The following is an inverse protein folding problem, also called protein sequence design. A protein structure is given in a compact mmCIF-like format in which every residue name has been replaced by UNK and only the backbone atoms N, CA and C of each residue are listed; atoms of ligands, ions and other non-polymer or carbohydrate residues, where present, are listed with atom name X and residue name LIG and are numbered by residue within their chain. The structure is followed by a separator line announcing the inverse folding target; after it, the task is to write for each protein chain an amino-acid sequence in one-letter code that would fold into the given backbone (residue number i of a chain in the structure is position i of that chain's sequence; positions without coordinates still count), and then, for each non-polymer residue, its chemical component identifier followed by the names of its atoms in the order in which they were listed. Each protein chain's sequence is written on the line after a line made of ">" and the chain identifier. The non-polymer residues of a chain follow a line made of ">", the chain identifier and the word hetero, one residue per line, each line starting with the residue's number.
data_IF_153499150932
#
_entry.id   IF_153499150932
#
_cell.length_a   1.000
_cell.length_b   1.000
_cell.length_c   1.000
_cell.angle_alpha   90.00
_cell.angle_beta   90.00
_cell.angle_gamma   90.00
#
_symmetry.space_group_name_H-M   'P 1'
#
loop_
_entity.id
_entity.type
_entity.pdbx_description
1 polymer ?
#
# COMPACT_ATOMS: atom_id res chain seq x y z
N UNK A 1 -0.34 -4.37 18.66
CA UNK A 1 -0.43 -4.92 19.56
C UNK A 1 0.55 -6.64 19.42
N UNK A 2 1.16 -6.84 20.66
CA UNK A 2 2.04 -7.67 20.31
C UNK A 2 1.19 -9.53 20.78
N UNK A 3 1.80 -10.57 20.08
CA UNK A 3 -0.12 -11.84 20.52
C UNK A 3 -0.82 -11.90 22.06
N UNK A 4 0.13 -11.22 22.93
CA UNK A 4 -0.75 -10.77 24.24
C UNK A 4 -1.26 -9.52 24.57
N UNK A 5 -1.63 -9.45 23.82
CA UNK A 5 -2.57 -7.86 23.50
C UNK A 5 -1.39 -7.19 24.06
N UNK A 6 -0.26 -6.84 24.39
CA UNK A 6 0.30 -5.56 24.94
C UNK A 6 0.79 -4.59 24.03
N UNK A 7 1.13 -2.77 24.05
CA UNK A 7 1.32 -2.18 23.50
C UNK A 7 2.79 -2.57 23.03
N UNK A 8 3.37 -2.51 21.27
CA UNK A 8 4.26 -2.56 21.09
C UNK A 8 4.92 -1.30 20.35
N UNK A 9 4.76 -0.03 20.67
CA UNK A 9 5.39 1.40 20.41
C UNK A 9 6.39 1.43 20.78
N UNK A 10 6.79 1.19 22.16
CA UNK A 10 8.08 0.89 22.66
C UNK A 10 9.37 0.06 21.91
N UNK A 11 8.61 -1.06 21.26
CA UNK A 11 9.81 -1.60 20.18
C UNK A 11 10.31 -0.70 19.04
N UNK A 12 9.04 -0.66 18.50
CA UNK A 12 8.92 -0.16 17.28
C UNK A 12 9.68 1.03 17.22
N UNK A 13 9.75 2.21 18.44
CA UNK A 13 10.80 3.18 18.24
C UNK A 13 11.97 2.59 18.85
N UNK A 14 12.37 1.82 19.49
CA UNK A 14 13.88 1.06 19.88
C UNK A 14 14.45 0.92 18.58
N UNK A 15 13.61 0.17 17.95
CA UNK A 15 13.93 -0.52 16.51
C UNK A 15 14.46 0.95 15.53
N UNK A 16 13.33 1.92 15.18
CA UNK A 16 13.42 2.85 14.64
C UNK A 16 14.89 3.34 15.14
N UNK A 17 15.47 3.82 16.40
CA UNK A 17 16.08 4.61 16.61
C UNK A 17 18.02 3.87 16.51
N UNK A 18 17.70 2.37 15.84
CA UNK A 18 18.97 1.15 16.00
C UNK A 18 18.81 1.40 14.57
N UNK A 19 17.98 1.56 13.23
CA UNK A 19 17.72 1.86 12.14
C UNK A 19 18.77 3.10 11.93
N UNK A 20 18.44 3.96 12.63
CA UNK A 20 18.57 5.36 12.10
C UNK A 20 20.28 5.94 12.89
N UNK A 21 20.98 4.73 13.82
CA UNK A 21 21.96 5.15 14.40
C UNK A 21 23.06 3.99 13.64
N UNK A 22 22.33 2.87 12.82
CA UNK A 22 23.53 2.55 11.89
C UNK A 22 23.33 3.22 10.41
N UNK A 23 22.57 4.09 9.99
CA UNK A 23 22.38 4.93 8.78
C UNK A 23 21.67 3.79 8.10
N UNK A 24 20.90 2.87 8.24
CA UNK A 24 20.35 2.39 7.56
C UNK A 24 18.81 2.88 6.75
N UNK A 25 18.47 3.29 5.32
CA UNK A 25 17.67 3.37 4.98
C UNK A 25 15.90 2.44 5.25
N UNK A 26 14.87 3.35 5.82
CA UNK A 26 14.11 2.56 5.93
C UNK A 26 12.16 3.10 5.69
N UNK A 27 11.49 2.92 5.85
CA UNK A 27 10.06 3.48 5.34
C UNK A 27 9.42 3.09 6.45
N UNK A 28 8.36 3.68 6.44
CA UNK A 28 7.49 3.79 7.54
C UNK A 28 6.01 3.29 6.91
N UNK A 29 5.50 2.20 7.10
CA UNK A 29 4.07 1.69 6.76
C UNK A 29 3.04 2.30 7.48
N UNK A 30 2.24 3.33 7.49
CA UNK A 30 0.66 3.65 8.20
C UNK A 30 -0.63 2.86 7.29
N UNK A 31 -0.88 2.35 8.44
CA UNK A 31 -2.64 1.69 7.73
C UNK A 31 -3.30 2.79 7.72
N UNK A 32 -4.46 3.29 6.90
CA UNK A 32 -5.41 3.82 6.72
C UNK A 32 -6.76 3.53 7.03
N UNK A 33 -7.26 3.80 8.38
CA UNK A 33 -8.66 3.54 8.76
C UNK A 33 -9.42 4.85 8.48
N UNK A 34 -10.67 4.48 9.11
CA UNK A 34 -11.85 5.20 8.99
C UNK A 34 -11.33 6.37 10.55
N UNK A 35 -10.47 5.40 11.68
CA UNK A 35 -10.17 6.18 12.85
C UNK A 35 -9.10 6.60 12.64
N UNK A 36 -8.01 6.48 11.79
CA UNK A 36 -6.60 7.41 11.75
C UNK A 36 -6.88 8.48 10.78
N UNK A 37 -8.05 8.70 9.79
CA UNK A 37 -8.44 9.83 9.05
C UNK A 37 -8.16 11.01 9.86
N UNK A 38 -8.94 11.22 10.80
CA UNK A 38 -8.99 12.54 11.82
C UNK A 38 -7.52 12.90 12.15
N UNK A 39 -6.74 12.13 12.56
CA UNK A 39 -5.59 11.96 13.02
C UNK A 39 -3.94 12.07 11.80
N UNK A 40 -4.52 12.42 10.99
CA UNK A 40 -2.80 12.05 9.95
C UNK A 40 -2.39 13.46 10.45
N UNK A 41 -3.21 14.51 10.22
CA UNK A 41 -2.49 15.43 10.50
C UNK A 41 -1.17 15.22 11.83
N UNK A 42 -1.68 14.73 12.57
CA UNK A 42 -1.15 14.28 14.14
C UNK A 42 0.02 13.49 13.76
N UNK A 43 -0.02 12.13 13.22
CA UNK A 43 0.55 11.28 12.62
C UNK A 43 1.74 11.78 11.72
N UNK A 44 1.69 12.47 10.71
CA UNK A 44 2.27 13.17 9.62
C UNK A 44 3.34 14.05 10.26
N UNK A 45 2.95 14.87 11.47
CA UNK A 45 3.77 16.10 12.02
C UNK A 45 4.89 14.94 13.16
N UNK A 46 4.16 13.50 12.96
CA UNK A 46 5.14 12.80 14.73
C UNK A 46 6.19 12.41 13.54
N UNK A 47 6.21 11.68 12.36
CA UNK A 47 6.85 11.53 11.78
C UNK A 47 7.76 12.64 11.45
N UNK A 48 7.37 13.87 10.64
CA UNK A 48 8.13 14.69 10.53
C UNK A 48 9.14 14.62 11.79
N UNK A 49 9.04 15.42 13.11
CA UNK A 49 9.57 15.36 14.40
C UNK A 49 10.83 14.00 14.44
N UNK A 50 10.29 12.95 13.98
CA UNK A 50 11.07 11.68 13.80
C UNK A 50 12.11 11.64 12.72
N UNK A 51 12.24 12.82 11.87
CA UNK A 51 12.84 13.02 10.62
C UNK A 51 12.64 11.48 9.62
N UNK A 52 11.34 10.80 9.71
CA UNK A 52 11.25 9.97 8.56
C UNK A 52 11.03 10.44 7.43
N UNK A 53 11.79 10.20 6.85
CA UNK A 53 12.14 10.94 5.52
C UNK A 53 10.85 9.52 4.21
N UNK A 54 10.83 8.40 4.13
CA UNK A 54 10.24 7.57 3.35
C UNK A 54 9.08 6.90 3.90
N UNK A 55 8.12 7.57 3.74
CA UNK A 55 6.60 7.22 4.34
C UNK A 55 5.36 7.13 3.41
N UNK A 56 4.62 5.76 3.43
CA UNK A 56 3.98 5.09 2.92
C UNK A 56 2.42 5.10 3.56
N UNK A 57 1.54 5.38 3.21
CA UNK A 57 0.06 5.44 3.91
C UNK A 57 -0.81 4.49 2.96
N UNK A 58 -1.41 2.89 3.73
CA UNK A 58 -2.12 2.19 2.44
C UNK A 58 -3.30 2.33 3.55
N UNK A 59 -4.35 2.92 2.52
CA UNK A 59 -5.77 2.67 2.43
C UNK A 59 -6.27 1.19 3.15
N UNK A 60 -7.19 1.05 4.38
CA UNK A 60 -7.35 -0.53 4.98
C UNK A 60 -8.33 -0.52 3.84
N UNK A 61 -8.20 -1.87 3.52
CA UNK A 61 -9.21 -2.90 2.46
C UNK A 61 -10.07 -3.64 3.87
N UNK A 62 -11.58 -3.42 3.10
CA UNK A 62 -12.22 -4.53 3.78
C UNK A 62 -11.94 -5.89 2.99
N UNK A 63 -12.54 -6.85 3.50
CA UNK A 63 -11.85 -8.64 2.96
C UNK A 63 -12.64 -8.76 1.91
N UNK A 64 -12.43 -9.43 0.96
CA UNK A 64 -13.01 -9.46 -0.15
C UNK A 64 -14.32 -10.08 -0.43
N UNK A 65 -14.79 -10.94 0.62
CA UNK A 65 -15.97 -11.30 0.31
C UNK A 65 -17.26 -10.76 1.19
N UNK A 66 -16.33 -9.57 2.32
CA UNK A 66 -17.75 -8.74 2.93
C UNK A 66 -18.16 -7.41 1.61
N UNK A 67 -18.95 -6.79 2.54
CA UNK A 67 -20.07 -5.81 1.86
C UNK A 67 -19.02 -4.78 2.21
N UNK A 68 -18.58 -3.85 0.95
CA UNK A 68 -17.60 -2.69 1.54
C UNK A 68 -18.07 -1.84 1.83
N UNK A 69 -17.34 -0.99 2.40
CA UNK A 69 -17.85 -0.05 3.62
C UNK A 69 -18.64 -0.61 4.95
N UNK A 70 -18.71 -1.86 5.37
CA UNK A 70 -19.45 -2.25 6.47
C UNK A 70 -18.85 -2.40 7.83
N UNK A 71 -17.53 -2.60 7.44
CA UNK A 71 -16.45 -2.48 8.68
C UNK A 71 -16.51 -1.56 9.57
N UNK A 72 -16.12 -1.81 10.55
CA UNK A 72 -16.09 -0.60 11.81
C UNK A 72 -15.27 0.40 11.73
N UNK A 73 -13.92 -0.28 10.90
CA UNK A 73 -12.56 0.28 10.16
C UNK A 73 -12.88 0.64 8.70
N UNK A 74 -14.06 0.41 7.95
CA UNK A 74 -13.76 0.98 6.51
C UNK A 74 -13.45 2.43 6.26
N UNK A 75 -13.19 2.56 5.12
CA UNK A 75 -12.97 3.91 4.64
C UNK A 75 -14.07 3.89 3.38
N UNK A 76 -14.61 5.04 3.41
CA UNK A 76 -15.22 5.48 2.65
C UNK A 76 -14.60 6.68 1.47
N UNK A 77 -15.22 7.37 0.12
CA UNK A 77 -14.63 8.02 -0.26
C UNK A 77 -14.39 9.15 -0.18
N UNK A 78 -15.88 9.83 1.27
CA UNK A 78 -15.42 11.07 1.47
C UNK A 78 -14.18 11.25 2.46
N UNK A 79 -14.12 9.98 3.56
CA UNK A 79 -13.05 9.65 4.33
C UNK A 79 -11.82 9.57 3.68
N UNK A 80 -11.57 8.68 2.61
CA UNK A 80 -10.45 8.47 2.16
C UNK A 80 -10.52 10.32 1.46
N UNK A 81 -11.30 10.48 1.11
CA UNK A 81 -10.53 12.46 -0.13
C UNK A 81 -10.13 13.07 1.12
N UNK A 82 -10.90 13.05 2.46
CA UNK A 82 -10.60 13.86 3.52
C UNK A 82 -9.08 13.42 3.82
N UNK A 83 -9.01 12.53 3.78
CA UNK A 83 -7.36 11.76 4.48
C UNK A 83 -6.40 11.96 3.60
N UNK A 84 -7.15 12.61 2.50
CA UNK A 84 -5.61 12.78 0.89
C UNK A 84 -5.48 14.21 0.81
N UNK A 85 -6.84 15.15 1.35
CA UNK A 85 -6.65 16.39 1.70
C UNK A 85 -5.94 16.87 2.39
N UNK A 86 -5.98 16.30 3.59
CA UNK A 86 -5.25 16.51 5.06
C UNK A 86 -3.41 16.22 4.97
N UNK A 87 -3.71 15.11 4.35
CA UNK A 87 -2.04 14.74 4.39
C UNK A 87 -1.21 15.58 3.73
N UNK A 88 -2.03 16.41 1.88
CA UNK A 88 -1.34 17.37 0.98
C UNK A 88 -0.98 18.07 1.86
N UNK A 89 -2.16 19.12 2.65
CA UNK A 89 -2.37 20.36 3.10
C UNK A 89 -0.92 20.27 4.22
N UNK A 90 -0.54 18.99 4.95
CA UNK A 90 0.80 18.98 5.60
C UNK A 90 1.80 18.94 4.52
N UNK A 91 1.88 18.16 3.45
CA UNK A 91 3.20 17.23 3.08
C UNK A 91 3.57 18.97 2.18
N UNK A 92 2.59 19.19 1.05
CA UNK A 92 2.54 20.37 0.11
C UNK A 92 3.30 21.85 0.92
N UNK A 93 3.15 22.35 1.78
CA UNK A 93 3.70 23.61 2.43
C UNK A 93 5.53 23.44 2.54
N UNK A 94 5.24 22.12 2.77
CA UNK A 94 7.31 21.46 3.39
C UNK A 94 7.86 21.07 1.87
N UNK A 95 7.27 20.96 1.05
CA UNK A 95 7.86 20.61 -0.59
C UNK A 95 8.08 21.69 -1.11
N UNK A 96 7.33 23.16 -0.92
CA UNK A 96 7.51 24.31 -1.29
C UNK A 96 8.96 25.27 -0.90
N UNK A 97 9.07 24.38 0.41
CA UNK A 97 10.43 24.92 1.19
C UNK A 97 11.41 24.41 0.74
N UNK A 98 11.40 23.81 -0.64
CA UNK A 98 12.28 22.01 -0.88
C UNK A 98 12.59 21.28 -0.24
N UNK A 99 11.86 20.94 0.85
CA UNK A 99 11.72 19.68 2.24
C UNK A 99 10.86 18.76 1.43
N UNK A 100 11.26 17.66 0.24
CA UNK A 100 10.69 16.98 -0.30
C UNK A 100 10.60 15.57 -0.14
N UNK A 101 9.91 15.57 1.16
CA UNK A 101 9.61 14.29 1.79
C UNK A 101 8.99 12.98 0.55
N UNK A 102 9.69 11.63 0.89
CA UNK A 102 9.29 10.66 0.21
C UNK A 102 8.02 10.76 0.68
N UNK A 103 6.48 10.69 0.33
CA UNK A 103 5.08 10.28 0.27
C UNK A 103 4.84 9.45 -0.74
N UNK A 104 4.96 8.37 -0.83
CA UNK A 104 4.90 7.37 -1.90
C UNK A 104 4.42 7.72 -2.79
N UNK A 105 2.33 8.01 -2.32
CA UNK A 105 1.22 8.56 -3.00
C UNK A 105 1.63 9.83 -3.97
N UNK A 106 2.23 10.73 -3.41
CA UNK A 106 2.52 11.85 -3.96
C UNK A 106 3.43 12.24 -4.60
N UNK A 107 4.82 11.02 -4.67
CA UNK A 107 5.41 11.09 -5.59
C UNK A 107 5.32 10.27 -7.07
N UNK A 108 4.37 9.10 -6.69
CA UNK A 108 3.53 8.53 -7.88
C UNK A 108 2.68 9.53 -8.64
N UNK A 109 2.15 10.28 -8.24
CA UNK A 109 0.96 11.07 -8.96
C UNK A 109 2.17 12.43 -10.00
N UNK A 110 3.28 12.63 -8.94
CA UNK A 110 4.41 13.60 -9.71
C UNK A 110 4.95 13.00 -10.64
N UNK A 111 5.13 11.55 -10.60
CA UNK A 111 5.70 10.68 -11.52
C UNK A 111 4.83 10.87 -12.88
N UNK A 112 3.62 10.36 -12.64
CA UNK A 112 2.42 10.26 -14.06
C UNK A 112 2.06 11.53 -14.54
N UNK A 113 2.36 13.11 -13.96
CA UNK A 113 2.29 14.24 -13.92
C UNK A 113 3.74 14.69 -14.98
N UNK A 114 4.64 13.75 -14.64
CA UNK A 114 6.24 14.20 -15.69
C UNK A 114 6.31 12.84 -16.62
N UNK A 115 5.31 12.18 -16.43
CA UNK A 115 5.33 11.11 -18.15
C UNK A 115 5.80 9.83 -17.51
N UNK A 116 6.26 9.85 -16.39
CA UNK A 116 7.36 8.86 -15.91
C UNK A 116 6.34 7.57 -15.29
N UNK A 117 6.49 6.30 -14.96
CA UNK A 117 5.74 5.09 -14.19
C UNK A 117 5.80 5.61 -12.75
N UNK A 118 4.39 5.58 -12.44
CA UNK A 118 3.96 6.00 -11.04
C UNK A 118 4.72 5.49 -9.98
N UNK A 119 5.71 4.28 -10.26
CA UNK A 119 6.16 3.38 -9.37
C UNK A 119 5.38 2.73 -7.98
N UNK A 120 3.55 2.47 -8.09
CA UNK A 120 2.82 2.29 -7.70
C UNK A 120 2.08 1.19 -8.30
N UNK A 121 1.61 0.08 -8.00
CA UNK A 121 1.21 -0.86 -9.10
C UNK A 121 -0.48 -0.05 -9.10
N UNK A 122 -1.24 0.27 -8.13
CA UNK A 122 -2.50 0.57 -8.06
C UNK A 122 -2.51 1.95 -9.01
N UNK A 123 -1.31 2.95 -9.33
CA UNK A 123 -1.82 3.74 -10.29
C UNK A 123 -1.46 3.46 -11.64
N UNK A 124 -0.94 2.00 -11.91
CA UNK A 124 -0.37 1.76 -13.23
C UNK A 124 -1.58 1.07 -14.65
N UNK A 125 -2.52 0.75 -13.80
CA UNK A 125 -4.00 0.41 -14.58
C UNK A 125 -4.57 -0.48 -14.94
N UNK A 126 -2.96 -1.75 -14.90
CA UNK A 126 -2.93 -2.53 -15.37
C UNK A 126 -2.36 -3.49 -14.14
N UNK A 127 -2.35 -5.00 -14.19
CA UNK A 127 -1.90 -5.79 -13.01
C UNK A 127 -0.68 -5.91 -13.20
N UNK A 128 0.22 -5.86 -12.97
CA UNK A 128 1.95 -6.44 -13.36
C UNK A 128 2.06 -8.01 -12.30
N UNK A 129 3.41 -8.56 -13.65
CA UNK A 129 3.67 -9.82 -12.97
C UNK A 129 4.45 -9.61 -11.80
N UNK A 130 3.96 -10.51 -10.69
CA UNK A 130 4.49 -10.50 -9.55
C UNK A 130 4.37 -12.43 -9.13
N UNK A 131 5.20 -12.55 -8.03
CA UNK A 131 5.20 -14.06 -7.19
C UNK A 131 4.67 -13.30 -5.76
N UNK A 132 4.41 -14.18 -5.01
CA UNK A 132 3.88 -13.96 -3.65
C UNK A 132 3.95 -15.13 -2.89
N UNK A 133 5.01 -15.42 -1.99
CA UNK A 133 5.33 -16.56 -1.57
C UNK A 133 5.12 -16.91 -0.16
N UNK A 134 4.12 -17.69 0.06
CA UNK A 134 3.43 -17.83 1.93
C UNK A 134 4.35 -19.14 2.31
N UNK A 135 4.72 -19.36 3.64
CA UNK A 135 5.29 -19.81 4.40
C UNK A 135 5.43 -21.70 3.97
N UNK A 136 4.35 -22.01 3.70
CA UNK A 136 3.87 -23.22 2.52
C UNK A 136 4.47 -23.58 1.70
N UNK A 137 5.40 -22.41 1.10
CA UNK A 137 5.44 -22.50 -0.65
C UNK A 137 4.54 -22.68 -1.91
N UNK A 138 3.24 -22.07 -1.06
CA UNK A 138 2.40 -21.54 -2.09
C UNK A 138 2.74 -20.51 -2.56
N UNK A 139 2.57 -20.07 -4.24
CA UNK A 139 2.07 -19.18 -5.10
C UNK A 139 0.94 -18.43 -5.23
N UNK A 140 0.99 -17.23 -5.09
CA UNK A 140 0.08 -16.17 -6.04
C UNK A 140 0.30 -15.06 -6.51
N UNK A 141 -0.47 -14.62 -7.50
CA UNK A 141 -0.21 -13.33 -8.64
C UNK A 141 -0.40 -11.95 -7.78
N UNK A 142 -0.42 -12.05 -6.50
CA UNK A 142 -0.42 -10.47 -5.61
C UNK A 142 -1.20 -10.96 -4.40
N UNK A 143 -0.15 -10.05 -3.23
CA UNK A 143 -0.47 -10.78 -2.20
C UNK A 143 -1.95 -9.90 -1.47
N UNK A 144 -2.68 -9.28 -2.41
CA UNK A 144 -4.24 -8.53 -2.23
C UNK A 144 -4.80 -9.84 -2.24
N UNK A 145 -4.74 -10.88 -3.53
CA UNK A 145 -5.55 -12.12 -3.68
C UNK A 145 -4.81 -13.52 -3.75
N UNK A 146 -4.21 -13.63 -2.44
CA UNK A 146 -3.97 -15.37 -1.94
C UNK A 146 -5.16 -15.56 -1.59
N UNK A 147 -5.99 -16.19 -2.80
CA UNK A 147 -7.32 -16.76 -2.87
C UNK A 147 -6.77 -18.44 -3.52
N UNK A 148 -7.45 -19.10 -3.09
CA UNK A 148 -7.25 -20.69 -3.38
C UNK A 148 -7.65 -20.47 -5.39
N UNK A 149 -8.69 -19.94 -5.65
CA UNK A 149 -8.68 -19.68 -7.48
C UNK A 149 -7.87 -19.13 -8.11
N UNK A 150 -7.02 -17.88 -6.87
CA UNK A 150 -5.45 -17.71 -8.01
C UNK A 150 -4.26 -17.95 -7.48
N UNK A 151 -4.43 -18.97 -6.81
CA UNK A 151 -3.00 -19.89 -6.84
C UNK A 151 -2.39 -20.71 -7.85
N UNK A 152 -1.36 -20.09 -7.77
CA UNK A 152 -0.09 -20.10 -9.24
C UNK A 152 0.15 -21.74 -9.50
N UNK A 153 0.55 -22.16 -7.83
CA UNK A 153 1.34 -23.19 -7.37
C UNK A 153 1.98 -23.50 -6.31
N UNK A 154 3.28 -24.03 -5.94
CA UNK A 154 3.92 -24.24 -4.91
C UNK A 154 5.65 -24.49 -5.48
N UNK A 155 6.26 -23.65 -4.95
CA UNK A 155 7.53 -23.68 -5.21
C UNK A 155 8.51 -24.77 -4.75
N UNK A 156 7.58 -25.27 -3.60
CA UNK A 156 8.31 -26.79 -3.61
C UNK A 156 8.95 -28.07 -4.51
N UNK A 157 7.44 -27.88 -5.48
CA UNK A 157 7.09 -28.75 -6.69
C UNK A 157 6.96 -28.39 -8.18
N UNK A 158 6.34 -27.06 -8.19
CA UNK A 158 6.41 -26.51 -9.53
C UNK A 158 7.90 -26.03 -9.70
N UNK A 159 7.78 -25.68 -10.90
CA UNK A 159 8.86 -24.95 -12.03
C UNK A 159 8.75 -23.32 -11.97
N UNK A 160 9.38 -22.22 -12.04
CA UNK A 160 8.85 -20.91 -12.41
C UNK A 160 7.94 -21.16 -13.71
N UNK A 161 8.22 -21.78 -15.23
CA UNK A 161 7.84 -21.59 -16.20
C UNK A 161 6.43 -22.57 -16.23
N UNK A 162 5.85 -23.53 -15.00
CA UNK A 162 4.63 -23.99 -15.03
C UNK A 162 4.08 -23.03 -14.21
N UNK A 163 4.21 -22.05 -12.87
CA UNK A 163 3.75 -21.57 -12.14
C UNK A 163 3.01 -19.88 -13.47
N UNK A 164 4.32 -19.69 -14.06
CA UNK A 164 4.34 -18.63 -15.57
C UNK A 164 2.65 -19.25 -16.20
N UNK A 165 2.77 -20.31 -16.89
CA UNK A 165 1.72 -21.02 -17.62
C UNK A 165 0.27 -20.92 -17.03
N UNK A 166 0.56 -21.12 -15.33
CA UNK A 166 -0.94 -21.16 -15.14
C UNK A 166 -1.27 -19.63 -14.74
N UNK A 167 -0.74 -19.02 -14.65
CA UNK A 167 -0.76 -17.41 -14.01
C UNK A 167 -1.38 -16.75 -15.78
N UNK A 168 -0.88 -17.00 -16.59
CA UNK A 168 -1.54 -17.12 -18.10
C UNK A 168 -3.02 -17.29 -18.34
N UNK A 169 -2.82 -18.98 -17.82
CA UNK A 169 -4.44 -19.95 -17.78
C UNK A 169 -5.30 -18.65 -16.86
N UNK A 170 -4.93 -18.48 -15.99
CA UNK A 170 -5.78 -17.94 -15.05
C UNK A 170 -6.36 -16.45 -15.64
N UNK A 171 -5.45 -15.84 -16.24
CA UNK A 171 -5.76 -14.20 -16.69
C UNK A 171 -5.86 -13.21 -15.41
N UNK A 172 -4.85 -13.77 -14.67
CA UNK A 172 -5.05 -12.53 -13.87
C UNK A 172 -4.59 -11.15 -14.12
N UNK A 173 -3.84 -10.72 -15.30
CA UNK A 173 -3.65 -9.60 -15.90
C UNK A 173 -4.69 -9.21 -16.59
N UNK A 174 -5.03 -10.06 -17.61
CA UNK A 174 -6.27 -9.72 -18.57
C UNK A 174 -7.38 -9.08 -17.62
N UNK A 175 -7.78 -10.18 -16.32
CA UNK A 175 -8.96 -9.63 -15.58
C UNK A 175 -8.74 -8.04 -14.93
N UNK A 176 -7.39 -7.92 -15.07
CA UNK A 176 -7.15 -5.89 -14.42
C UNK A 176 -7.65 -4.96 -15.37
N UNK A 177 -7.33 -5.55 -16.90
CA UNK A 177 -7.96 -4.57 -17.31
C UNK A 177 -9.09 -3.81 -17.95
N UNK A 178 -10.46 -4.65 -17.04
CA UNK A 178 -11.43 -4.72 -17.21
C UNK A 178 -12.35 -3.55 -16.14
N UNK A 179 -12.16 -2.36 -16.76
CA UNK A 179 -12.72 -0.96 -15.91
C UNK A 179 -13.93 -0.80 -15.49
N UNK A 180 -14.58 -0.60 -14.70
CA UNK A 180 -15.99 -0.55 -14.01
C UNK A 180 -16.08 0.47 -15.23
N UNK A 181 -17.79 0.82 -15.63
CA UNK A 181 -18.38 1.54 -16.55
C UNK A 181 -18.13 3.29 -15.47
N UNK A 182 -17.53 3.06 -14.35
CA UNK A 182 -18.00 4.71 -14.33
C UNK A 182 -16.55 5.30 -14.01
N UNK A 183 -15.29 4.18 -14.16
CA UNK A 183 -14.14 4.81 -14.44
C UNK A 183 -13.77 4.99 -15.92
N UNK A 184 -14.56 4.71 -17.13
CA UNK A 184 -14.56 5.25 -18.29
C UNK A 184 -14.44 6.35 -18.88
N UNK A 185 -15.75 7.33 -17.65
CA UNK A 185 -16.63 8.33 -17.90
C UNK A 185 -15.94 9.50 -17.16
N UNK A 186 -14.83 8.40 -15.96
CA UNK A 186 -14.13 9.53 -15.12
C UNK A 186 -12.91 10.68 -15.92
N UNK A 187 -13.78 12.07 -15.82
CA UNK A 187 -12.46 13.11 -15.78
C UNK A 187 -11.25 13.55 -15.00
#
# INVERSE_FOLDING_TARGET
>A
LDPTGQGTFGRVMESLNLLKEYKVEFNVLTVVTRQTVPQIKQIYQFFSRLDVEYQQYIPCLDPLEAVPGKQGYSLDEESYLQFLKNLFDCWYPEAKQGHLRYVRYFIGLMNLLAGNPPGVCEMNGVCSRQYVVEADGSVYPCDFYMLDDWRLGNLTTDSFPELERRRQALGFIEASRVYPPQCRSCK
#
